data_IF_574504160878
#
_entry.id   IF_574504160878
#
_cell.length_a   1.000
_cell.length_b   1.000
_cell.length_c   1.000
_cell.angle_alpha   90.00
_cell.angle_beta   90.00
_cell.angle_gamma   90.00
#
_symmetry.space_group_name_H-M   'P 1'
#
loop_
_entity.id
_entity.type
_entity.pdbx_description
1 polymer ?
#
# COMPACT_ATOMS: atom_id res chain seq x y z
N UNK A 1 -18.56 19.04 25.98
CA UNK A 1 -18.80 19.52 24.39
C UNK A 1 -17.11 19.78 24.28
N UNK A 2 -16.97 19.46 22.91
CA UNK A 2 -15.70 19.84 22.08
C UNK A 2 -14.50 19.44 22.49
N UNK A 3 -13.99 18.31 22.49
CA UNK A 3 -12.88 18.32 20.96
C UNK A 3 -11.49 19.16 21.78
N UNK A 4 -10.34 17.98 21.53
CA UNK A 4 -9.22 18.20 20.62
C UNK A 4 -8.00 17.87 21.36
N UNK A 5 -7.88 16.38 21.70
CA UNK A 5 -6.66 15.56 22.16
C UNK A 5 -5.45 15.63 20.41
N UNK A 6 -4.98 16.61 19.79
CA UNK A 6 -4.19 16.90 19.13
C UNK A 6 -3.00 15.77 18.63
N UNK A 7 -3.56 14.36 18.13
CA UNK A 7 -3.07 13.79 17.91
C UNK A 7 -2.61 14.06 16.05
N UNK A 8 -1.74 15.19 16.00
CA UNK A 8 -0.34 14.62 15.18
C UNK A 8 -0.46 13.45 14.65
N UNK A 9 -0.93 12.84 13.07
CA UNK A 9 -0.82 11.53 12.37
C UNK A 9 1.24 11.47 12.60
N UNK A 10 1.73 11.26 13.79
CA UNK A 10 2.92 10.51 12.93
C UNK A 10 2.95 10.54 12.04
N UNK A 11 3.53 10.96 10.92
CA UNK A 11 4.32 9.98 9.52
C UNK A 11 4.86 9.27 10.18
N UNK A 12 4.25 7.98 10.01
CA UNK A 12 4.97 6.55 9.49
C UNK A 12 6.03 6.67 8.79
N UNK A 13 6.99 7.52 8.79
CA UNK A 13 8.60 7.51 7.91
C UNK A 13 8.82 5.64 8.07
N UNK A 14 8.14 5.09 7.28
CA UNK A 14 8.84 3.73 6.65
C UNK A 14 10.22 3.68 5.82
N UNK A 15 11.02 4.36 6.37
CA UNK A 15 12.44 4.05 5.65
C UNK A 15 11.96 2.91 5.89
N UNK A 16 12.49 1.89 5.07
CA UNK A 16 12.78 0.46 5.03
C UNK A 16 13.19 0.07 3.26
N UNK A 17 14.69 0.78 3.75
CA UNK A 17 15.58 0.05 2.73
C UNK A 17 15.25 -0.18 1.45
N UNK A 18 15.48 0.07 0.42
CA UNK A 18 16.30 0.21 -0.51
C UNK A 18 17.35 -0.80 -0.77
N UNK A 19 16.68 -2.65 -0.32
CA UNK A 19 17.84 -3.64 -0.55
C UNK A 19 17.04 -4.27 -1.61
N UNK A 20 17.91 -4.29 -2.53
CA UNK A 20 17.55 -5.76 -3.48
C UNK A 20 17.43 -4.92 -5.00
N UNK A 21 18.02 -4.92 -5.91
CA UNK A 21 17.35 -4.68 -7.12
C UNK A 21 17.04 -5.98 -7.68
N UNK A 22 15.88 -6.04 -7.33
CA UNK A 22 14.85 -7.56 -7.77
C UNK A 22 13.76 -6.60 -8.69
N UNK A 23 13.99 -6.94 -9.87
CA UNK A 23 13.85 -6.41 -10.86
C UNK A 23 11.82 -6.69 -10.47
N UNK A 24 11.09 -6.14 -10.26
CA UNK A 24 9.88 -6.07 -10.15
C UNK A 24 8.70 -4.80 -9.64
N UNK A 25 7.59 -5.20 -10.10
CA UNK A 25 6.69 -3.62 -9.62
C UNK A 25 6.13 -3.29 -8.76
N UNK A 26 6.44 -1.88 -8.28
CA UNK A 26 6.33 -1.25 -7.07
C UNK A 26 4.74 -1.04 -7.24
N UNK A 27 3.81 -1.56 -6.44
CA UNK A 27 2.46 -1.41 -6.83
C UNK A 27 1.74 -0.55 -5.64
N UNK A 28 1.06 0.62 -5.79
CA UNK A 28 1.01 1.45 -4.24
C UNK A 28 -0.67 1.55 -4.65
N UNK A 29 -1.45 0.81 -3.71
CA UNK A 29 -2.68 0.98 -3.73
C UNK A 29 -3.25 1.46 -2.44
N UNK A 30 -4.19 2.62 -2.62
CA UNK A 30 -5.12 3.12 -1.40
C UNK A 30 -6.13 1.47 -1.07
N UNK A 31 -6.07 1.30 0.28
CA UNK A 31 -6.69 0.30 1.25
C UNK A 31 -7.65 0.90 2.39
N UNK A 32 -8.41 0.26 2.75
CA UNK A 32 -9.54 0.51 3.97
C UNK A 32 -9.39 -0.39 4.64
N UNK A 33 -9.50 -0.24 6.18
CA UNK A 33 -9.61 -1.34 7.21
C UNK A 33 -10.46 -1.67 7.05
N UNK A 34 -11.35 -1.86 8.16
CA UNK A 34 -12.72 -2.37 8.79
C UNK A 34 -13.35 -0.74 9.21
N UNK A 35 -12.49 -0.11 9.81
CA UNK A 35 -12.86 1.33 9.99
C UNK A 35 -12.12 2.69 9.91
N UNK A 36 -12.55 3.99 9.45
CA UNK A 36 -11.36 5.07 9.19
C UNK A 36 -11.33 5.09 7.79
N UNK A 37 -9.95 5.92 7.50
CA UNK A 37 -9.90 7.10 6.17
C UNK A 37 -8.77 5.76 5.65
N UNK A 38 -9.37 5.50 4.33
CA UNK A 38 -7.97 4.67 3.26
C UNK A 38 -6.62 5.28 3.65
N UNK A 39 -5.91 4.24 3.17
CA UNK A 39 -4.14 4.77 3.62
C UNK A 39 -3.90 3.73 3.01
N UNK A 40 -2.57 4.03 2.43
CA UNK A 40 -1.48 3.58 1.41
C UNK A 40 -0.83 2.68 2.26
N UNK A 41 -0.94 1.24 0.94
CA UNK A 41 -0.12 0.29 1.08
C UNK A 41 0.59 -0.02 0.13
N UNK A 42 1.73 -0.49 0.02
CA UNK A 42 2.86 -0.11 -0.97
C UNK A 42 3.04 -2.32 -0.84
N UNK A 43 2.94 -3.02 -2.19
CA UNK A 43 3.34 -4.10 -2.54
C UNK A 43 4.80 -4.32 -3.71
N UNK A 44 5.37 -4.83 -3.51
CA UNK A 44 6.37 -5.21 -4.55
C UNK A 44 6.39 -6.75 -5.17
N UNK A 45 5.97 -6.70 -5.94
CA UNK A 45 5.26 -8.08 -7.20
C UNK A 45 6.43 -8.10 -7.61
N UNK A 46 6.76 -9.41 -8.10
CA UNK A 46 8.10 -10.15 -8.95
C UNK A 46 7.28 -10.65 -10.24
N UNK A 47 6.60 -10.44 -10.55
CA UNK A 47 5.90 -10.35 -11.94
C UNK A 47 6.56 -9.50 -12.74
N UNK A 48 5.83 -10.53 -14.35
CA UNK A 48 7.05 -9.48 -15.47
C UNK A 48 5.70 -8.64 -16.04
N UNK A 49 4.85 -8.90 -15.77
CA UNK A 49 3.35 -8.25 -16.22
C UNK A 49 2.86 -7.54 -15.11
N UNK A 50 2.73 -6.07 -15.33
CA UNK A 50 2.05 -5.00 -14.74
C UNK A 50 0.79 -5.62 -14.23
N UNK A 51 -0.22 -5.79 -14.75
CA UNK A 51 -1.48 -6.16 -14.66
C UNK A 51 -1.15 -7.50 -13.68
N UNK A 52 -1.16 -8.33 -14.02
CA UNK A 52 -0.33 -9.38 -12.68
C UNK A 52 0.19 -8.93 -11.26
N UNK A 53 1.03 -8.02 -11.33
CA UNK A 53 1.38 -7.53 -10.26
C UNK A 53 0.20 -6.20 -9.41
N UNK A 54 -0.35 -5.58 -10.26
CA UNK A 54 -1.68 -5.14 -9.62
C UNK A 54 -2.52 -5.94 -8.97
N UNK A 55 -2.91 -7.43 -9.97
CA UNK A 55 -3.80 -8.23 -9.20
C UNK A 55 -3.28 -9.42 -7.87
N UNK A 56 -1.85 -9.23 -7.95
CA UNK A 56 -1.36 -9.60 -6.80
C UNK A 56 -0.95 -8.91 -5.38
N UNK A 57 -0.87 -7.47 -5.92
CA UNK A 57 -1.15 -6.38 -5.13
C UNK A 57 -2.69 -6.59 -4.33
N UNK A 58 -3.29 -6.68 -4.66
CA UNK A 58 -4.94 -6.85 -4.21
C UNK A 58 -5.14 -7.83 -3.54
N UNK A 59 -5.09 -8.87 -4.52
CA UNK A 59 -4.91 -10.26 -3.45
C UNK A 59 -4.04 -9.96 -2.07
N UNK A 60 -2.94 -9.78 -1.86
CA UNK A 60 -2.36 -9.53 -0.40
C UNK A 60 -2.67 -8.51 0.47
N UNK A 61 -3.19 -7.53 -0.16
CA UNK A 61 -3.80 -6.72 0.68
C UNK A 61 -5.22 -7.01 1.39
N UNK A 62 -6.31 -7.80 0.19
CA UNK A 62 -7.46 -8.49 0.93
C UNK A 62 -7.14 -9.99 1.88
N UNK A 63 -5.72 -10.56 1.84
CA UNK A 63 -5.13 -11.29 2.80
C UNK A 63 -4.92 -10.92 3.75
N UNK A 64 -4.27 -9.97 3.50
CA UNK A 64 -4.03 -9.13 4.87
C UNK A 64 -5.02 -8.18 5.77
N UNK A 65 -7.02 -8.49 5.62
CA UNK A 65 -7.84 -7.84 6.27
C UNK A 65 -8.08 -7.08 5.31
N UNK A 66 -7.66 -6.04 4.55
CA UNK A 66 -7.73 -4.49 4.18
C UNK A 66 -8.86 -4.54 2.55
N UNK A 67 -9.63 -3.58 2.51
CA UNK A 67 -10.34 -3.72 1.17
C UNK A 67 -9.39 -2.71 0.59
N UNK A 68 -9.08 -2.86 -0.96
CA UNK A 68 -8.90 -2.35 -2.10
C UNK A 68 -9.17 -1.38 -2.34
N UNK A 69 -9.08 0.14 -2.28
CA UNK A 69 -10.51 1.01 -2.93
C UNK A 69 -9.71 1.69 -4.43
N UNK A 70 -8.67 1.81 -4.71
CA UNK A 70 -8.26 2.65 -5.77
C UNK A 70 -6.20 1.98 -5.93
N UNK A 71 -5.90 1.90 -7.33
CA UNK A 71 -4.53 2.15 -7.66
C UNK A 71 -4.26 3.17 -7.18
N UNK A 72 -3.05 3.65 -6.73
CA UNK A 72 -2.19 5.05 -6.73
C UNK A 72 -1.48 4.68 -7.74
N UNK A 73 -0.25 4.05 -7.91
CA UNK A 73 0.83 4.23 -8.28
C UNK A 73 1.07 2.72 -8.87
N UNK A 74 2.01 2.61 -10.14
CA UNK A 74 2.71 1.56 -10.17
C UNK A 74 4.16 2.13 -10.54
N UNK A 75 4.87 1.83 -10.00
CA UNK A 75 6.64 1.89 -10.53
C UNK A 75 6.90 0.49 -10.80
N UNK A 76 7.77 1.21 -12.36
CA UNK A 76 8.00 -0.32 -13.07
C UNK A 76 9.43 -0.45 -12.58
N UNK A 77 9.91 -2.03 -13.32
CA UNK A 77 11.23 -2.34 -12.56
C UNK A 77 12.17 -1.34 -13.09
#
# INVERSE_FOLDING_TARGET
>A
MRQALGVAPKKEKRTIEASNPMRGYLVILSVRGDGGPAFRYEHRSRSISRTEAILDAEKTARAAGYRPWALLDVVEP
#
